data_IF_267876023013
#
_entry.id   IF_267876023013
#
_cell.length_a   1.000
_cell.length_b   1.000
_cell.length_c   1.000
_cell.angle_alpha   90.00
_cell.angle_beta   90.00
_cell.angle_gamma   90.00
#
_symmetry.space_group_name_H-M   'P 1'
#
loop_
_entity.id
_entity.type
_entity.pdbx_description
1 polymer ?
#
# COMPACT_ATOMS: atom_id res chain seq x y z
N UNK A 1 3.02 26.69 9.15
CA UNK A 1 1.90 25.18 9.02
C UNK A 1 2.60 24.01 8.80
N UNK A 2 3.62 23.19 9.50
CA UNK A 2 4.11 21.69 8.85
C UNK A 2 3.23 20.90 8.43
N UNK A 3 2.38 20.68 7.61
CA UNK A 3 1.83 19.97 7.13
C UNK A 3 2.66 18.19 7.35
N UNK A 4 1.78 17.20 7.73
CA UNK A 4 2.44 15.93 7.51
C UNK A 4 3.05 15.86 6.08
N UNK A 5 4.27 15.53 6.06
CA UNK A 5 4.69 15.27 4.02
C UNK A 5 4.12 13.77 4.21
N UNK A 6 2.69 13.50 3.73
CA UNK A 6 2.39 12.68 2.64
C UNK A 6 3.73 12.03 1.93
N UNK A 7 4.37 10.98 2.49
CA UNK A 7 5.58 10.78 1.35
C UNK A 7 4.75 9.63 0.30
N UNK A 8 3.89 8.67 0.26
CA UNK A 8 2.57 7.73 -0.25
C UNK A 8 1.86 7.62 0.24
N UNK A 9 0.67 6.74 -0.47
CA UNK A 9 -0.62 6.49 -0.46
C UNK A 9 -0.64 5.35 -0.45
N UNK A 10 -1.16 3.97 -0.01
CA UNK A 10 -1.16 2.61 0.65
C UNK A 10 -2.30 1.79 0.06
N UNK A 11 -2.66 0.89 -0.79
CA UNK A 11 -3.72 0.62 -0.89
C UNK A 11 -3.78 -0.92 -1.02
N UNK A 12 -5.00 -1.81 -1.05
CA UNK A 12 -4.93 -2.80 -0.75
C UNK A 12 -5.62 -3.24 -2.26
N UNK A 13 -5.49 -4.84 -2.64
CA UNK A 13 -6.05 -5.11 -4.06
C UNK A 13 -6.39 -6.82 -3.84
N UNK A 14 -6.55 -7.15 -5.24
CA UNK A 14 -6.50 -8.40 -5.62
C UNK A 14 -7.59 -9.35 -4.41
N UNK A 15 -7.36 -11.02 -4.44
CA UNK A 15 -8.78 -11.02 -4.12
C UNK A 15 -9.31 -11.20 -2.79
N UNK A 16 -7.41 -11.43 -1.50
CA UNK A 16 -7.87 -10.87 0.22
C UNK A 16 -8.87 -9.60 -0.11
N UNK A 17 -8.49 -8.51 -0.51
CA UNK A 17 -9.20 -7.03 -0.34
C UNK A 17 -10.54 -7.26 -1.08
N UNK A 18 -11.01 -8.40 -2.10
CA UNK A 18 -12.17 -8.43 -2.70
C UNK A 18 -12.64 -9.54 -1.56
N UNK A 19 -12.20 -9.66 -0.13
CA UNK A 19 -13.15 -10.83 0.83
C UNK A 19 -13.35 -12.10 0.07
N UNK A 20 -12.46 -12.83 -0.47
CA UNK A 20 -12.45 -14.04 -1.47
C UNK A 20 -12.23 -15.42 -0.18
N UNK A 21 -12.77 -16.57 0.66
CA UNK A 21 -11.79 -16.83 0.87
C UNK A 21 -10.92 -18.11 1.21
N UNK A 22 -10.98 -17.98 -0.41
CA UNK A 22 -9.38 -18.38 -0.42
C UNK A 22 -8.42 -17.32 -1.47
N UNK A 23 -7.34 -16.85 -0.52
CA UNK A 23 -6.35 -15.93 -1.38
C UNK A 23 -4.95 -16.64 -1.03
N UNK A 24 -4.12 -16.61 -2.37
CA UNK A 24 -2.40 -17.09 -2.18
C UNK A 24 -1.75 -16.07 -1.16
N UNK A 25 -1.72 -14.74 -1.93
CA UNK A 25 -0.99 -13.66 -1.61
C UNK A 25 -1.97 -12.33 -0.80
N UNK A 26 -0.97 -11.67 0.25
CA UNK A 26 -1.87 -10.04 0.69
C UNK A 26 -1.61 -8.60 -0.56
N UNK A 27 -1.62 -8.72 -1.62
CA UNK A 27 -1.53 -7.98 -2.72
C UNK A 27 -1.59 -6.19 -2.11
N UNK A 28 -0.48 -5.36 -2.31
CA UNK A 28 -0.27 -4.40 -1.70
C UNK A 28 0.21 -3.39 -2.52
N UNK A 29 -0.37 -2.33 -3.39
CA UNK A 29 0.02 -1.01 -4.13
C UNK A 29 0.68 0.07 -3.16
N UNK A 30 1.79 0.12 -3.20
CA UNK A 30 2.37 1.86 -2.60
C UNK A 30 2.10 2.69 -4.01
N UNK A 31 1.40 4.01 -4.14
CA UNK A 31 1.54 5.07 -4.72
C UNK A 31 2.48 6.23 -4.30
N UNK A 32 3.81 6.40 -4.34
CA UNK A 32 4.63 7.52 -4.39
C UNK A 32 4.30 8.62 -4.81
N UNK A 33 4.47 9.52 -4.05
CA UNK A 33 3.72 11.13 -4.24
C UNK A 33 4.61 12.09 -5.19
N UNK A 34 5.93 11.35 -5.33
CA UNK A 34 7.67 12.18 -6.00
C UNK A 34 8.19 11.02 -6.50
N UNK A 35 9.34 11.40 -7.59
CA UNK A 35 10.02 10.88 -8.00
C UNK A 35 11.32 10.96 -7.59
N UNK A 36 11.54 11.76 -6.52
CA UNK A 36 12.37 12.58 -5.29
C UNK A 36 13.20 11.20 -5.22
N UNK A 37 14.60 10.92 -4.92
CA UNK A 37 15.32 10.46 -4.19
C UNK A 37 14.82 9.90 -3.10
N UNK A 38 14.51 11.29 -2.08
CA UNK A 38 13.91 10.86 -0.79
C UNK A 38 13.00 9.97 -0.66
N UNK A 39 11.96 10.69 -1.84
CA UNK A 39 10.35 9.96 -1.44
C UNK A 39 10.85 8.05 -2.22
N UNK A 40 11.12 8.17 -3.13
CA UNK A 40 11.89 6.51 -3.56
C UNK A 40 12.42 5.77 -2.28
N UNK A 41 13.31 6.27 -1.77
CA UNK A 41 14.32 5.47 -0.67
C UNK A 41 12.97 5.52 0.79
N UNK A 42 11.87 6.61 0.76
CA UNK A 42 10.73 6.17 1.82
C UNK A 42 10.24 4.72 1.51
N UNK A 43 10.02 4.66 -0.02
CA UNK A 43 8.81 3.95 -0.25
C UNK A 43 9.54 2.63 -0.45
N UNK A 44 11.08 2.51 -1.14
CA UNK A 44 11.44 1.04 -0.58
C UNK A 44 11.79 0.58 0.65
N UNK A 45 12.08 1.61 1.48
CA UNK A 45 12.36 1.23 2.67
C UNK A 45 10.93 0.90 3.36
N UNK A 46 9.58 1.30 3.47
CA UNK A 46 7.90 1.14 3.43
C UNK A 46 7.74 -0.38 2.65
N UNK A 47 8.41 -0.41 1.84
CA UNK A 47 7.73 -2.13 1.05
C UNK A 47 9.17 -3.81 1.25
N UNK A 48 10.03 -3.34 2.15
CA UNK A 48 11.13 -3.81 2.95
C UNK A 48 10.63 -4.04 4.18
N UNK A 49 9.51 -3.06 4.92
CA UNK A 49 9.16 -3.45 6.25
C UNK A 49 8.31 -3.98 6.07
N UNK A 50 7.31 -3.57 5.28
CA UNK A 50 5.85 -4.57 5.02
C UNK A 50 6.49 -6.40 4.74
N UNK A 51 7.12 -6.31 3.97
CA UNK A 51 7.69 -7.77 3.30
C UNK A 51 8.37 -8.41 4.81
N UNK A 52 9.23 -7.82 5.32
CA UNK A 52 9.37 -8.38 6.58
C UNK A 52 8.74 -8.61 7.72
N UNK A 53 7.24 -8.18 7.73
CA UNK A 53 6.38 -8.45 9.38
C UNK A 53 5.07 -8.69 8.69
N UNK A 54 4.64 -8.57 7.31
CA UNK A 54 3.34 -9.08 6.95
C UNK A 54 3.74 -10.51 6.15
N UNK A 55 2.91 -11.71 6.59
CA UNK A 55 3.24 -13.02 5.58
C UNK A 55 2.32 -12.90 4.44
N UNK A 56 2.99 -13.34 3.41
CA UNK A 56 2.69 -13.59 1.81
C UNK A 56 2.08 -12.43 1.47
N UNK A 57 2.77 -10.90 1.61
CA UNK A 57 2.53 -10.11 0.98
C UNK A 57 3.24 -9.99 -0.20
N UNK A 58 2.88 -9.73 -1.29
CA UNK A 58 3.17 -8.59 -2.47
C UNK A 58 2.88 -7.40 -2.69
N UNK A 59 3.87 -6.64 -3.05
CA UNK A 59 4.16 -5.10 -3.20
C UNK A 59 4.30 -4.50 -4.70
N UNK A 60 3.31 -4.12 -5.41
CA UNK A 60 3.56 -3.09 -6.06
C UNK A 60 3.41 -1.76 -5.67
N UNK A 61 4.95 -1.46 -6.64
CA UNK A 61 5.02 0.00 -6.16
C UNK A 61 4.83 1.25 -7.63
N UNK A 62 3.94 2.14 -7.77
CA UNK A 62 3.59 3.14 -9.19
C UNK A 62 4.24 4.55 -8.28
N UNK A 63 4.75 5.69 -8.91
CA UNK A 63 4.64 6.47 -8.98
C UNK A 63 3.10 7.26 -9.61
N UNK A 64 2.89 8.20 -8.93
CA UNK A 64 1.68 9.03 -9.52
C UNK A 64 1.58 9.04 -11.07
N UNK A 65 2.81 9.63 -11.32
CA UNK A 65 2.56 9.53 -12.91
C UNK A 65 1.96 7.91 -13.50
N UNK A 66 2.79 7.28 -13.44
CA UNK A 66 2.72 5.65 -13.75
C UNK A 66 1.06 5.37 -13.21
N UNK A 67 0.96 5.93 -12.09
CA UNK A 67 -0.44 5.46 -11.76
C UNK A 67 -1.67 5.82 -12.50
N UNK A 68 -1.48 7.46 -12.94
CA UNK A 68 -2.68 8.28 -13.74
C UNK A 68 -2.19 7.84 -15.47
N UNK A 69 -1.21 6.96 -15.97
CA UNK A 69 -1.29 6.49 -17.16
C UNK A 69 -1.68 4.94 -17.61
N UNK A 70 -1.80 4.46 -16.63
CA UNK A 70 -1.90 2.48 -16.17
C UNK A 70 -3.67 2.73 -15.93
N UNK A 71 -3.89 3.79 -14.59
CA UNK A 71 -5.12 3.70 -14.07
C UNK A 71 -5.30 2.23 -13.27
N UNK A 72 -4.35 1.82 -12.56
CA UNK A 72 -4.27 0.88 -11.84
C UNK A 72 -5.73 0.63 -10.80
N UNK A 73 -5.32 1.61 -9.94
CA UNK A 73 -6.75 1.61 -8.75
C UNK A 73 -7.75 1.50 -9.42
N UNK A 74 -8.15 2.15 -10.54
CA UNK A 74 -9.47 2.20 -10.80
C UNK A 74 -9.24 0.59 -11.66
N UNK A 75 -9.03 -0.15 -12.14
CA UNK A 75 -8.68 -1.61 -12.86
C UNK A 75 -8.66 -2.29 -11.87
N UNK A 76 -7.89 -2.44 -10.95
CA UNK A 76 -7.91 -3.27 -9.96
C UNK A 76 -8.98 -2.95 -8.65
N UNK A 77 -9.28 -2.02 -8.66
CA UNK A 77 -10.49 -1.84 -7.84
C UNK A 77 -10.01 -1.65 -6.27
N UNK A 78 -8.68 -0.77 -6.23
CA UNK A 78 -7.53 -0.88 -5.40
C UNK A 78 -8.25 0.01 -3.78
N UNK A 79 -8.34 -0.37 -3.00
CA UNK A 79 -9.30 0.31 -1.55
C UNK A 79 -7.63 0.71 -1.04
N UNK A 80 -8.14 1.98 -0.73
CA UNK A 80 -7.09 2.90 0.07
C UNK A 80 -7.66 2.69 1.82
N UNK A 81 -6.06 2.00 1.76
CA UNK A 81 -6.00 1.79 3.55
C UNK A 81 -5.46 2.86 4.40
N UNK A 82 -4.12 3.73 3.65
CA UNK A 82 -3.64 4.73 4.80
C UNK A 82 -2.55 5.45 3.88
N UNK A 83 -2.37 6.80 4.43
CA UNK A 83 -1.60 7.88 3.83
C UNK A 83 -0.18 6.93 4.32
N UNK A 84 1.12 7.36 3.78
CA UNK A 84 1.82 7.05 4.65
C UNK A 84 2.83 8.24 4.85
N UNK A 85 3.09 8.35 6.18
CA UNK A 85 4.17 9.34 6.37
C UNK A 85 5.75 9.28 6.70
N UNK A 86 5.68 7.79 6.65
CA UNK A 86 7.36 7.98 6.87
C UNK A 86 7.55 6.98 8.61
N UNK A 87 6.43 7.19 9.38
CA UNK A 87 6.62 7.18 10.71
C UNK A 87 5.26 6.09 11.28
N UNK A 88 4.21 6.05 10.14
CA UNK A 88 2.87 5.39 10.44
C UNK A 88 2.99 3.70 9.90
N UNK A 89 4.04 3.28 10.73
CA UNK A 89 4.08 1.75 10.12
C UNK A 89 3.23 0.71 10.41
N UNK A 90 2.98 1.03 11.94
CA UNK A 90 2.11 0.03 12.46
C UNK A 90 0.90 0.36 12.02
N UNK A 91 0.77 1.55 11.86
CA UNK A 91 -1.05 2.08 11.82
C UNK A 91 -1.60 1.35 10.19
N UNK A 92 -0.62 0.86 9.25
CA UNK A 92 -0.48 0.65 8.04
C UNK A 92 -0.58 -1.14 8.17
N UNK A 93 0.07 -1.76 9.17
CA UNK A 93 0.41 -3.05 9.30
C UNK A 93 -1.40 -3.62 9.82
N UNK A 94 -2.05 -2.79 10.73
CA UNK A 94 -2.80 -2.91 11.50
C UNK A 94 -4.26 -2.59 10.19
N UNK A 95 -4.04 -1.45 9.52
CA UNK A 95 -4.92 -1.50 8.12
C UNK A 95 -4.98 -2.88 7.55
N UNK A 96 -3.91 -3.34 7.32
CA UNK A 96 -4.12 -4.68 6.02
C UNK A 96 -4.75 -5.41 6.93
N UNK A 97 -4.65 -6.11 8.41
CA UNK A 97 -5.19 -7.06 9.44
C UNK A 97 -6.16 -6.72 9.22
N UNK A 98 -6.97 -5.54 9.54
CA UNK A 98 -8.06 -5.03 10.47
C UNK A 98 -9.74 -5.92 9.32
N UNK A 99 -8.92 -5.22 7.74
CA UNK A 99 -9.60 -6.17 6.56
C UNK A 99 -9.70 -7.70 6.57
N UNK A 100 -9.02 -8.21 7.31
CA UNK A 100 -9.21 -9.73 7.22
C UNK A 100 -9.87 -10.50 8.17
N UNK A 101 -10.24 -9.36 9.37
CA UNK A 101 -11.32 -9.73 10.13
C UNK A 101 -12.99 -9.66 9.84
N UNK A 102 -12.73 -9.40 8.72
CA UNK A 102 -14.43 -8.90 8.11
C UNK A 102 -14.48 -9.60 7.33
N UNK A 103 -13.66 -10.84 6.81
CA UNK A 103 -14.26 -11.44 6.12
C UNK A 103 -14.87 -13.28 6.35
N UNK A 104 -14.97 -13.31 7.91
CA UNK A 104 -15.36 -14.73 8.60
C UNK A 104 -16.40 -14.59 8.91
#
# INVERSE_FOLDING_TARGET
>A
MAGLERLADVYGFGSYFKGESNFNDIDILIVQNSNSFKSCKVAISLKKNLLARVDKVSVTMLSKSEESEVNFIEKASAKHLSPYNGKNLCEIIAAIEDISSVCK
#
